data_IF_796400434038
#
_entry.id   IF_796400434038
#
_cell.length_a   1.000
_cell.length_b   1.000
_cell.length_c   1.000
_cell.angle_alpha   90.00
_cell.angle_beta   90.00
_cell.angle_gamma   90.00
#
_symmetry.space_group_name_H-M   'P 1'
#
loop_
_entity.id
_entity.type
_entity.pdbx_description
1 polymer ?
#
# COMPACT_ATOMS: atom_id res chain seq x y z
N UNK A 1 -25.10 -30.75 2.01
CA UNK A 1 -26.72 -30.78 1.58
C UNK A 1 -27.06 -29.94 2.41
N UNK A 2 -27.13 -28.46 2.37
CA UNK A 2 -28.10 -27.52 2.23
C UNK A 2 -27.81 -26.11 1.69
N UNK A 3 -27.92 -25.72 0.86
CA UNK A 3 -28.10 -24.81 0.10
C UNK A 3 -29.10 -23.51 0.87
N UNK A 4 -28.87 -22.13 0.93
CA UNK A 4 -29.45 -21.64 1.65
C UNK A 4 -29.06 -19.84 0.67
N UNK A 5 -29.67 -20.30 -0.30
CA UNK A 5 -29.74 -18.49 -0.94
C UNK A 5 -30.92 -17.75 -0.02
N UNK A 6 -30.08 -16.14 0.30
CA UNK A 6 -31.22 -15.40 0.75
C UNK A 6 -30.88 -14.26 -0.60
N UNK A 7 -31.73 -14.02 -1.47
CA UNK A 7 -32.61 -12.91 -2.49
C UNK A 7 -32.28 -11.65 -1.33
N UNK A 8 -31.41 -10.24 -1.62
CA UNK A 8 -32.33 -8.87 -1.00
C UNK A 8 -32.39 -8.25 -2.20
N UNK A 9 -33.64 -7.60 -2.12
CA UNK A 9 -34.46 -6.78 -2.86
C UNK A 9 -33.77 -5.27 -2.96
N UNK A 10 -33.12 -4.79 -4.24
CA UNK A 10 -33.12 -3.26 -4.35
C UNK A 10 -34.40 -2.33 -4.39
N UNK A 11 -34.56 -1.45 -4.02
CA UNK A 11 -35.46 -0.42 -3.95
C UNK A 11 -35.13 0.94 -4.65
N UNK A 12 -35.62 1.33 -5.27
CA UNK A 12 -34.67 2.66 -6.08
C UNK A 12 -36.27 3.29 -5.72
N UNK A 13 -35.84 4.79 -5.39
CA UNK A 13 -36.81 5.59 -5.17
C UNK A 13 -35.98 7.35 -5.79
N UNK A 14 -36.62 7.10 -6.94
CA UNK A 14 -36.55 8.92 -7.63
C UNK A 14 -37.62 9.87 -6.96
N UNK A 15 -36.91 10.65 -7.79
CA UNK A 15 -37.92 12.24 -7.31
C UNK A 15 -37.50 13.37 -6.30
N UNK A 16 -37.03 14.64 -6.96
CA UNK A 16 -37.80 15.29 -7.60
C UNK A 16 -36.72 16.65 -8.14
N UNK A 17 -37.39 17.05 -9.21
CA UNK A 17 -36.99 18.29 -9.62
C UNK A 17 -37.59 19.90 -9.12
N UNK A 18 -36.91 20.62 -8.35
CA UNK A 18 -38.00 21.68 -8.58
C UNK A 18 -36.65 23.32 -8.80
N UNK A 19 -37.36 23.70 -9.94
CA UNK A 19 -36.70 24.69 -10.62
C UNK A 19 -37.28 26.31 -10.05
N UNK A 20 -35.94 27.21 -10.03
CA UNK A 20 -36.71 28.26 -9.92
C UNK A 20 -35.96 29.60 -8.81
N UNK A 21 -35.68 30.57 -9.72
CA UNK A 21 -34.99 31.49 -8.63
C UNK A 21 -33.83 32.64 -9.54
N UNK A 22 -33.86 33.08 -10.75
CA UNK A 22 -32.45 34.28 -10.52
C UNK A 22 -32.71 35.03 -9.40
N UNK A 23 -31.26 35.83 -9.13
CA UNK A 23 -31.09 36.72 -8.63
C UNK A 23 -29.28 37.17 -9.03
N UNK A 24 -28.54 37.44 -9.52
CA UNK A 24 -27.97 38.20 -9.98
C UNK A 24 -27.36 39.82 -9.14
N UNK A 25 -26.56 40.14 -8.60
CA UNK A 25 -25.16 39.85 -8.73
C UNK A 25 -24.38 40.55 -6.90
N UNK A 26 -23.72 39.76 -6.47
CA UNK A 26 -22.96 40.84 -5.45
C UNK A 26 -21.84 39.94 -5.76
N UNK A 27 -20.54 40.86 -6.14
CA UNK A 27 -18.91 40.61 -6.53
C UNK A 27 -18.39 40.44 -4.50
N UNK A 28 -18.06 38.93 -4.11
CA UNK A 28 -17.07 38.57 -3.07
C UNK A 28 -16.24 38.27 -3.15
N UNK A 29 -14.87 39.15 -3.41
CA UNK A 29 -13.59 38.54 -3.74
C UNK A 29 -13.23 37.66 -2.91
N UNK A 30 -13.30 36.45 -3.22
CA UNK A 30 -13.06 35.15 -2.23
C UNK A 30 -11.64 34.75 -2.37
N UNK A 31 -10.80 35.49 -1.93
CA UNK A 31 -8.85 34.70 -1.66
C UNK A 31 -8.98 33.25 -1.42
N UNK A 32 -9.11 32.50 -2.56
CA UNK A 32 -8.77 31.29 -2.42
C UNK A 32 -7.35 31.13 -2.33
N UNK A 33 -7.64 30.48 -0.64
CA UNK A 33 -6.04 30.31 -0.30
C UNK A 33 -6.19 28.72 -0.87
N UNK A 34 -5.43 29.26 -1.79
CA UNK A 34 -4.41 27.67 -1.92
C UNK A 34 -4.02 27.01 -0.84
N UNK A 35 -4.36 26.30 -0.01
CA UNK A 35 -4.13 25.14 0.76
C UNK A 35 -3.05 24.25 0.11
N UNK A 36 -1.78 24.47 -0.18
CA UNK A 36 -0.74 23.55 -0.61
C UNK A 36 -0.76 22.61 1.05
N UNK A 37 -1.73 21.38 0.25
CA UNK A 37 -1.02 20.21 1.17
C UNK A 37 0.24 19.45 0.48
N UNK A 38 0.99 20.44 1.65
CA UNK A 38 2.52 19.59 1.50
C UNK A 38 2.33 18.29 1.76
N UNK A 39 1.95 17.04 0.87
CA UNK A 39 2.32 15.78 0.91
C UNK A 39 3.42 15.63 1.55
N UNK A 40 3.61 15.20 3.01
CA UNK A 40 4.54 14.76 3.61
C UNK A 40 5.27 13.30 2.99
N UNK A 41 6.74 14.13 1.77
CA UNK A 41 7.22 12.96 1.19
C UNK A 41 7.97 11.81 2.44
N UNK A 42 7.29 10.77 2.38
CA UNK A 42 7.42 9.96 3.32
C UNK A 42 9.12 9.34 3.31
N UNK A 43 9.83 9.55 4.60
CA UNK A 43 11.63 9.37 3.66
C UNK A 43 11.87 7.87 3.27
N UNK A 44 12.10 8.30 1.80
CA UNK A 44 12.88 7.11 1.65
C UNK A 44 13.90 6.30 2.37
N UNK A 45 13.23 4.90 2.91
CA UNK A 45 14.35 4.28 3.57
C UNK A 45 14.57 3.18 3.20
N UNK A 46 16.15 2.83 2.52
CA UNK A 46 16.38 1.22 2.11
C UNK A 46 16.74 0.83 3.35
N UNK A 47 15.12 -0.23 3.37
CA UNK A 47 15.25 -0.81 4.24
C UNK A 47 16.49 -2.48 4.78
N UNK A 48 17.13 -2.06 5.36
CA UNK A 48 17.88 -3.58 5.78
C UNK A 48 16.53 -4.02 6.91
N UNK A 49 17.27 -5.93 6.54
CA UNK A 49 16.27 -6.46 8.10
C UNK A 49 16.29 -5.73 9.55
N UNK A 50 15.78 -5.66 10.03
CA UNK A 50 15.86 -5.29 11.02
C UNK A 50 14.41 -4.75 12.41
N UNK A 51 14.96 -3.51 13.09
CA UNK A 51 13.35 -3.29 13.95
C UNK A 51 12.98 -2.09 13.66
N UNK A 52 11.96 -1.83 13.09
CA UNK A 52 10.97 -0.49 13.01
C UNK A 52 9.89 0.14 13.99
N UNK A 53 9.58 1.32 13.33
CA UNK A 53 8.62 1.96 14.62
C UNK A 53 7.40 2.51 13.80
N UNK A 54 6.30 2.08 14.24
CA UNK A 54 5.30 2.71 12.63
C UNK A 54 3.87 3.12 14.32
N UNK A 55 3.42 4.14 14.21
CA UNK A 55 2.14 4.93 15.48
C UNK A 55 1.25 3.71 14.52
N UNK A 56 0.38 3.70 15.52
CA UNK A 56 -0.87 3.70 15.43
C UNK A 56 -1.85 4.40 14.09
N UNK A 57 -2.88 3.62 13.39
CA UNK A 57 -3.05 4.33 12.23
C UNK A 57 -2.26 5.30 10.99
N UNK A 58 -0.93 5.47 11.13
CA UNK A 58 0.16 5.57 9.98
C UNK A 58 0.86 4.33 9.32
N UNK A 59 1.29 4.86 8.31
CA UNK A 59 1.67 3.90 7.04
C UNK A 59 3.51 4.04 7.21
N UNK A 60 3.84 2.94 7.20
CA UNK A 60 5.60 2.50 7.14
C UNK A 60 5.39 1.82 5.50
N UNK A 61 6.88 2.76 4.68
CA UNK A 61 7.17 2.53 3.50
C UNK A 61 8.72 1.78 3.57
N UNK A 62 8.91 0.52 3.65
CA UNK A 62 10.44 -0.06 3.31
C UNK A 62 10.20 -0.45 1.98
N UNK A 63 11.39 0.35 1.09
CA UNK A 63 12.30 -0.01 0.06
C UNK A 63 12.98 -1.71 0.53
N UNK A 64 12.17 -2.85 -0.38
CA UNK A 64 12.94 -4.06 0.16
C UNK A 64 13.61 -4.57 -1.23
N UNK A 65 13.71 -4.00 -2.38
CA UNK A 65 14.15 -4.45 -3.71
C UNK A 65 13.83 -4.30 -4.52
N UNK A 66 14.45 -4.78 -5.68
CA UNK A 66 13.41 -4.73 -7.59
C UNK A 66 13.30 -6.13 -7.57
N UNK A 67 12.15 -5.77 -8.52
CA UNK A 67 11.65 -6.89 -9.49
C UNK A 67 11.97 -6.85 -10.49
N UNK A 68 11.38 -7.77 -11.36
CA UNK A 68 11.12 -8.00 -12.91
C UNK A 68 10.65 -9.26 -13.45
N UNK A 69 8.84 -8.86 -13.10
CA UNK A 69 8.31 -10.33 -13.39
C UNK A 69 8.51 -10.70 -15.11
N UNK A 70 9.00 -10.27 -15.78
CA UNK A 70 8.97 -10.59 -17.08
C UNK A 70 10.29 -11.64 -17.27
N UNK A 71 11.21 -11.79 -16.30
CA UNK A 71 11.97 -12.89 -16.53
C UNK A 71 11.78 -13.01 -15.10
N UNK A 72 10.94 -13.30 -14.41
CA UNK A 72 11.05 -13.83 -12.91
C UNK A 72 11.40 -13.56 -11.63
N UNK A 73 11.76 -12.29 -11.68
CA UNK A 73 12.35 -12.18 -10.40
C UNK A 73 10.98 -11.30 -9.70
N UNK A 74 10.84 -11.83 -7.86
CA UNK A 74 9.48 -11.53 -7.61
C UNK A 74 9.74 -11.15 -5.92
N UNK A 75 9.37 -10.76 -5.45
CA UNK A 75 8.88 -10.95 -3.91
C UNK A 75 7.33 -11.47 -3.50
N UNK A 76 7.20 -12.20 -2.46
CA UNK A 76 6.14 -12.69 -1.19
C UNK A 76 6.81 -12.73 -0.30
N UNK A 77 5.14 -12.22 0.43
CA UNK A 77 5.06 -12.06 2.26
C UNK A 77 4.82 -13.56 2.72
N UNK A 78 6.35 -14.33 2.90
CA UNK A 78 6.08 -15.34 3.49
C UNK A 78 5.96 -16.01 5.02
N UNK A 79 5.58 -14.57 5.82
CA UNK A 79 5.28 -14.57 7.04
C UNK A 79 4.58 -13.52 7.07
N UNK A 80 3.18 -13.19 7.00
CA UNK A 80 2.57 -12.65 7.99
C UNK A 80 2.66 -11.88 9.49
N UNK A 81 2.56 -10.83 9.31
CA UNK A 81 2.18 -10.19 11.19
C UNK A 81 0.97 -10.80 11.60
N UNK A 82 1.56 -10.53 13.02
CA UNK A 82 -0.13 -10.92 13.90
C UNK A 82 -0.69 -9.29 13.11
N UNK A 83 -2.16 -9.89 12.47
CA UNK A 83 -2.91 -9.10 11.76
C UNK A 83 -3.47 -8.18 12.88
N UNK A 84 -3.89 -8.38 13.96
CA UNK A 84 -4.53 -7.32 15.26
C UNK A 84 -3.58 -6.12 15.70
N UNK A 85 -2.17 -6.26 15.50
CA UNK A 85 -0.73 -5.21 15.71
C UNK A 85 -0.25 -4.73 14.30
N UNK A 86 -0.34 -5.30 13.10
CA UNK A 86 0.15 -4.76 11.55
C UNK A 86 -0.68 -5.31 10.87
N UNK A 87 -0.89 -4.53 9.56
CA UNK A 87 -0.98 -5.17 8.26
C UNK A 87 -0.11 -5.12 7.50
N UNK A 88 0.49 -5.93 6.03
CA UNK A 88 1.37 -6.06 5.86
C UNK A 88 0.64 -6.12 3.47
N UNK A 89 1.86 -5.59 3.16
CA UNK A 89 1.42 -5.72 1.73
C UNK A 89 2.37 -5.38 0.89
N UNK A 90 2.65 -5.94 -0.33
CA UNK A 90 3.75 -5.73 -1.23
C UNK A 90 3.11 -4.47 -2.24
N UNK A 91 4.02 -3.34 -2.64
CA UNK A 91 3.85 -2.23 -3.50
C UNK A 91 4.63 -2.49 -4.63
N UNK A 92 4.62 -2.24 -5.50
CA UNK A 92 5.17 -2.15 -6.80
C UNK A 92 5.27 -0.79 -7.50
N UNK A 93 6.69 -0.08 -7.93
CA UNK A 93 6.22 1.26 -8.77
C UNK A 93 7.55 0.61 -9.67
N UNK A 94 6.98 1.36 -11.23
CA UNK A 94 7.86 1.15 -12.09
C UNK A 94 8.81 2.45 -12.02
N UNK A 95 10.57 1.68 -12.36
CA UNK A 95 11.35 2.82 -11.67
C UNK A 95 11.03 3.41 -12.88
N UNK A 96 11.19 3.53 -14.13
CA UNK A 96 11.23 4.14 -15.33
C UNK A 96 9.50 4.24 -16.02
N UNK A 97 9.04 5.21 -15.65
CA UNK A 97 7.40 5.05 -16.15
C UNK A 97 7.20 5.41 -17.76
N UNK A 98 8.36 5.66 -18.38
CA UNK A 98 8.55 5.50 -19.88
C UNK A 98 8.66 4.11 -20.49
N UNK A 99 9.30 3.21 -19.43
CA UNK A 99 9.93 1.70 -20.39
C UNK A 99 7.87 1.33 -20.61
N UNK A 100 8.24 0.23 -21.16
CA UNK A 100 7.25 -0.56 -22.09
C UNK A 100 7.04 -1.76 -20.98
N UNK A 101 6.30 -2.15 -20.77
CA UNK A 101 5.00 -3.53 -20.10
C UNK A 101 5.74 -4.43 -20.31
N UNK A 102 6.33 -5.34 -18.95
CA UNK A 102 7.03 -6.60 -19.09
C UNK A 102 8.20 -6.38 -19.82
N UNK A 103 8.93 -5.24 -19.57
CA UNK A 103 10.24 -5.27 -19.64
C UNK A 103 10.88 -4.28 -18.41
N UNK A 104 10.79 -4.00 -17.49
CA UNK A 104 10.93 -2.83 -16.68
C UNK A 104 11.22 -3.16 -15.03
N UNK A 105 12.26 -3.11 -14.53
CA UNK A 105 12.09 -2.87 -13.17
C UNK A 105 11.55 -2.16 -12.42
N UNK A 106 10.96 -2.97 -11.69
CA UNK A 106 9.94 -2.14 -10.35
C UNK A 106 10.54 -2.11 -8.81
N UNK A 107 10.57 -0.84 -8.30
CA UNK A 107 10.88 -0.73 -7.64
C UNK A 107 10.35 -1.65 -6.08
N UNK A 108 10.03 -2.25 -5.14
CA UNK A 108 9.61 -3.14 -4.33
C UNK A 108 9.27 -2.58 -2.61
N UNK A 109 8.42 -2.60 -2.35
CA UNK A 109 8.27 -1.98 -0.83
C UNK A 109 7.00 -2.69 -0.33
N UNK A 110 7.86 -2.88 0.78
CA UNK A 110 6.94 -3.49 1.92
C UNK A 110 6.04 -2.49 2.83
N UNK A 111 4.58 -2.47 2.44
CA UNK A 111 4.08 -1.25 3.15
C UNK A 111 3.45 -2.29 4.80
N UNK A 112 3.80 -1.29 5.83
CA UNK A 112 3.37 -1.85 6.96
C UNK A 112 2.08 -0.56 7.62
N UNK A 113 0.91 -1.19 7.82
CA UNK A 113 0.08 -0.09 8.33
C UNK A 113 -0.25 -0.65 9.75
N UNK A 114 0.18 0.29 11.10
CA UNK A 114 -0.37 0.44 12.10
C UNK A 114 -1.51 -0.11 12.64
N UNK A 115 -1.58 -0.92 13.02
CA UNK A 115 -3.21 -0.81 13.88
C UNK A 115 -3.59 -0.93 15.11
N UNK A 116 -2.79 -1.78 16.32
CA UNK A 116 -2.89 -1.90 17.84
C UNK A 116 -1.39 -1.97 18.00
N UNK A 117 -1.25 -0.60 19.27
CA UNK A 117 -0.03 -1.05 19.87
C UNK A 117 0.81 -2.46 20.24
N UNK A 118 1.99 -3.03 19.72
CA UNK A 118 2.04 -4.26 19.77
C UNK A 118 3.66 -4.45 19.09
N UNK A 119 4.06 -5.67 19.62
CA UNK A 119 5.02 -5.76 18.35
C UNK A 119 4.91 -6.87 17.74
N UNK A 120 5.54 -6.99 16.32
CA UNK A 120 4.95 -8.25 15.20
C UNK A 120 6.32 -8.09 14.60
N UNK A 121 6.35 -9.24 13.65
CA UNK A 121 7.20 -9.61 12.62
C UNK A 121 6.99 -9.84 11.04
N UNK A 122 6.89 -9.08 10.24
CA UNK A 122 6.99 -9.88 8.85
C UNK A 122 7.79 -10.53 7.96
N UNK A 123 7.66 -11.39 7.30
CA UNK A 123 9.23 -11.79 6.34
C UNK A 123 8.61 -11.94 5.15
N UNK A 124 9.69 -11.45 4.18
CA UNK A 124 9.59 -11.69 3.11
C UNK A 124 10.48 -12.38 2.26
N UNK A 125 10.01 -12.76 1.03
CA UNK A 125 10.93 -14.21 0.52
C UNK A 125 11.27 -13.63 -1.00
N UNK A 126 12.41 -13.15 -1.44
CA UNK A 126 12.22 -12.97 -2.67
C UNK A 126 12.56 -14.88 -3.38
N UNK A 127 11.57 -14.16 -5.34
CA UNK A 127 11.85 -15.24 -5.50
C UNK A 127 12.20 -15.59 -6.91
N UNK A 128 12.49 -16.48 -8.06
CA UNK A 128 12.82 -16.58 -9.21
C UNK A 128 12.40 -17.49 -9.73
N UNK A 129 11.41 -16.76 -10.51
CA UNK A 129 10.11 -17.69 -11.91
C UNK A 129 9.65 -18.60 -10.58
N UNK A 130 9.10 -17.95 -9.47
CA UNK A 130 8.28 -18.88 -8.47
C UNK A 130 8.80 -19.93 -7.64
N UNK A 131 9.95 -20.01 -7.94
CA UNK A 131 11.07 -20.53 -6.91
C UNK A 131 11.48 -20.33 -5.89
N UNK A 132 12.05 -20.55 -4.96
CA UNK A 132 13.02 -19.59 -3.61
C UNK A 132 14.25 -20.30 -4.02
N UNK A 133 15.42 -19.40 -4.80
CA UNK A 133 16.49 -19.67 -5.13
C UNK A 133 17.64 -19.58 -3.64
N UNK A 134 18.55 -20.23 -3.50
CA UNK A 134 20.07 -20.55 -2.79
C UNK A 134 20.42 -18.70 -2.64
N UNK A 135 19.92 -18.53 -3.29
CA UNK A 135 20.56 -16.84 -3.17
C UNK A 135 19.79 -16.27 -3.51
N UNK A 136 19.57 -14.63 -3.27
CA UNK A 136 18.75 -13.89 -4.03
C UNK A 136 20.52 -12.48 -4.60
N UNK A 137 19.98 -11.80 -5.37
CA UNK A 137 20.94 -11.15 -5.96
C UNK A 137 21.37 -9.95 -5.22
N UNK A 138 20.82 -9.28 -4.21
CA UNK A 138 20.99 -8.30 -3.31
C UNK A 138 21.10 -8.71 -1.52
N UNK A 139 21.39 -10.06 -1.34
CA UNK A 139 21.37 -10.33 0.36
C UNK A 139 20.78 -11.69 -0.01
N UNK A 140 20.74 -11.54 1.46
CA UNK A 140 19.55 -13.18 1.99
C UNK A 140 18.52 -13.27 0.96
N UNK A 141 17.52 -14.53 0.32
CA UNK A 141 16.75 -15.00 0.10
C UNK A 141 15.48 -14.80 0.81
N UNK A 142 15.38 -14.72 2.39
CA UNK A 142 14.60 -14.63 3.30
C UNK A 142 14.85 -13.33 4.29
N UNK A 143 13.93 -12.24 4.38
CA UNK A 143 14.57 -11.27 5.29
C UNK A 143 13.28 -10.98 6.15
N UNK A 144 13.66 -10.89 7.42
CA UNK A 144 12.36 -10.05 8.49
C UNK A 144 12.60 -8.82 9.33
N UNK A 145 11.67 -8.44 9.31
CA UNK A 145 11.63 -7.22 9.83
C UNK A 145 10.85 -7.16 11.28
N UNK A 146 11.18 -6.49 12.40
CA UNK A 146 10.18 -6.65 13.66
C UNK A 146 9.57 -5.13 13.90
N UNK A 147 8.22 -5.68 13.40
CA UNK A 147 7.62 -3.84 13.63
C UNK A 147 7.12 -4.08 14.83
N UNK A 148 7.35 -2.74 15.75
CA UNK A 148 6.80 -2.44 16.82
C UNK A 148 5.66 -0.43 16.31
N UNK A 149 4.41 -1.30 17.08
CA UNK A 149 3.47 0.07 16.47
C UNK A 149 3.33 0.69 18.09
N UNK A 150 3.46 2.16 18.17
CA UNK A 150 3.49 2.94 19.15
C UNK A 150 1.98 3.52 19.23
N UNK A 151 1.52 4.12 19.97
CA UNK A 151 0.15 4.98 19.97
C UNK A 151 0.36 6.41 19.41
#
# INVERSE_FOLDING_TARGET
>A
MSKRLVSAVVACALVGCSAGGEASPSAATSSAATGSASASATPMVTATPGAYSVKQGEELRLLIGEANESIGHGFVISAEPDTSVAAASLDKQLRNPTCAPGGCWEDVWLVIVGKKAGTTSVTVTYTYRGATPSKAPDGPTERTWTITVTE
#
